data_IF_092359342563
#
_entry.id   IF_092359342563
#
_cell.length_a   1.000
_cell.length_b   1.000
_cell.length_c   1.000
_cell.angle_alpha   90.00
_cell.angle_beta   90.00
_cell.angle_gamma   90.00
#
_symmetry.space_group_name_H-M   'P 1'
#
loop_
_entity.id
_entity.type
_entity.pdbx_description
1 polymer ?
#
# COMPACT_ATOMS: atom_id res chain seq x y z
N UNK A 1 -17.53 -12.91 5.30
CA UNK A 1 -17.43 -12.39 3.82
C UNK A 1 -18.38 -12.06 3.35
N UNK A 2 -19.99 -11.98 3.43
CA UNK A 2 -21.02 -11.32 2.86
C UNK A 2 -21.70 -9.85 3.72
N UNK A 3 -21.58 -9.07 2.78
CA UNK A 3 -22.00 -7.68 3.71
C UNK A 3 -23.37 -7.46 2.95
N UNK A 4 -24.02 -6.11 3.36
CA UNK A 4 -25.81 -6.55 3.06
C UNK A 4 -25.54 -5.38 2.07
N UNK A 5 -24.97 -5.95 0.66
CA UNK A 5 -24.89 -5.27 -0.64
C UNK A 5 -24.58 -6.45 -1.42
N UNK A 6 -25.43 -6.40 -3.00
CA UNK A 6 -25.65 -7.46 -4.14
C UNK A 6 -26.37 -8.70 -3.85
N UNK A 7 -27.18 -8.24 -2.76
CA UNK A 7 -28.14 -9.01 -2.44
C UNK A 7 -29.23 -9.81 -3.68
N UNK A 8 -28.98 -11.38 -3.67
CA UNK A 8 -28.45 -12.46 -2.72
C UNK A 8 -27.08 -12.55 -2.79
N UNK A 9 -25.99 -12.11 -3.61
CA UNK A 9 -24.74 -12.85 -3.79
C UNK A 9 -24.50 -13.06 -2.80
N UNK A 10 -23.21 -14.04 -2.22
CA UNK A 10 -22.62 -14.20 -0.79
C UNK A 10 -21.04 -13.66 -0.95
N UNK A 11 -20.52 -13.71 -0.38
CA UNK A 11 -18.91 -13.43 -0.98
C UNK A 11 -18.99 -11.60 -1.11
N UNK A 12 -19.67 -11.45 -0.86
CA UNK A 12 -19.33 -9.95 -1.78
C UNK A 12 -18.75 -8.87 -0.68
N UNK A 13 -17.89 -8.85 -0.11
CA UNK A 13 -16.68 -8.23 0.43
C UNK A 13 -15.11 -9.00 -0.35
N UNK A 14 -15.32 -9.92 -1.02
CA UNK A 14 -14.20 -10.06 -2.03
C UNK A 14 -14.77 -9.78 -3.47
N UNK A 15 -15.36 -9.34 -3.56
CA UNK A 15 -15.98 -8.62 -5.24
C UNK A 15 -14.88 -7.59 -5.57
N UNK A 16 -14.54 -6.68 -4.61
CA UNK A 16 -13.75 -5.63 -4.73
C UNK A 16 -12.66 -5.93 -3.38
N UNK A 17 -11.71 -4.19 -2.57
CA UNK A 17 -11.08 -4.57 -1.83
C UNK A 17 -11.87 -5.14 -0.49
N UNK A 18 -11.35 -5.70 0.44
CA UNK A 18 -11.87 -6.07 1.89
C UNK A 18 -11.60 -5.27 2.60
N UNK A 19 -10.83 -4.17 2.80
CA UNK A 19 -10.61 -2.88 3.45
C UNK A 19 -10.25 -3.62 5.20
N UNK A 20 -10.06 -5.01 5.24
CA UNK A 20 -9.21 -5.74 6.37
C UNK A 20 -8.05 -4.74 7.02
N UNK A 21 -7.10 -4.49 6.31
CA UNK A 21 -5.87 -3.93 7.13
C UNK A 21 -6.48 -2.42 7.71
N UNK A 22 -7.46 -1.91 7.03
CA UNK A 22 -8.19 -0.58 7.79
C UNK A 22 -9.04 -1.16 8.90
N UNK A 23 -9.82 -2.06 8.79
CA UNK A 23 -11.03 -2.26 9.97
C UNK A 23 -10.17 -2.47 11.27
N UNK A 24 -9.10 -3.12 10.89
CA UNK A 24 -8.89 -3.59 12.16
C UNK A 24 -8.45 -2.40 13.22
N UNK A 25 -8.02 -1.15 12.89
CA UNK A 25 -8.13 -0.04 13.32
C UNK A 25 -8.94 0.54 13.85
N UNK A 26 -9.84 0.65 12.59
CA UNK A 26 -11.70 1.57 12.59
C UNK A 26 -12.21 0.61 13.25
N UNK A 27 -12.34 -0.35 13.46
CA UNK A 27 -13.68 -1.21 14.23
C UNK A 27 -13.47 -1.21 15.55
N UNK A 28 -13.08 -0.48 16.42
CA UNK A 28 -13.06 -0.16 17.80
C UNK A 28 -13.90 1.27 17.83
N UNK A 29 -13.44 2.18 16.79
CA UNK A 29 -13.85 3.63 17.33
C UNK A 29 -15.49 3.56 16.24
N UNK A 30 -15.23 2.57 15.25
CA UNK A 30 -16.79 2.47 15.12
C UNK A 30 -17.76 1.79 15.97
N UNK A 31 -17.56 0.52 17.20
CA UNK A 31 -18.30 0.12 18.03
C UNK A 31 -18.65 1.14 19.08
N UNK A 32 -17.56 1.96 19.17
CA UNK A 32 -17.43 3.06 20.41
C UNK A 32 -18.60 4.02 19.71
N UNK A 33 -18.56 4.59 18.94
CA UNK A 33 -19.24 5.81 18.25
C UNK A 33 -20.28 5.83 17.51
N UNK A 34 -20.58 4.86 16.82
CA UNK A 34 -21.90 4.33 15.72
C UNK A 34 -21.56 4.80 14.55
N UNK A 35 -20.61 5.83 14.38
CA UNK A 35 -20.46 7.17 13.46
C UNK A 35 -19.22 7.12 12.01
N UNK A 36 -20.11 6.00 10.97
CA UNK A 36 -19.23 5.59 9.93
C UNK A 36 -18.24 7.28 9.00
N UNK A 37 -18.97 8.45 9.26
CA UNK A 37 -18.28 9.41 8.96
C UNK A 37 -16.79 9.91 9.67
N UNK A 38 -17.45 9.86 10.85
CA UNK A 38 -16.21 10.10 12.08
C UNK A 38 -15.24 9.00 11.84
N UNK A 39 -15.14 7.75 11.62
CA UNK A 39 -14.24 6.23 11.22
C UNK A 39 -13.71 6.78 10.32
N UNK A 40 -14.58 6.83 8.78
CA UNK A 40 -13.48 6.92 7.37
C UNK A 40 -12.55 8.30 7.48
N UNK A 41 -13.10 9.47 8.44
CA UNK A 41 -12.41 11.05 8.50
C UNK A 41 -11.68 10.78 9.04
N UNK A 42 -11.63 10.02 10.18
CA UNK A 42 -10.15 9.74 11.04
C UNK A 42 -9.43 8.40 10.67
N UNK A 43 -9.26 7.70 9.91
CA UNK A 43 -9.11 6.70 9.06
C UNK A 43 -8.10 7.69 7.74
N UNK A 44 -9.04 8.35 7.43
CA UNK A 44 -8.50 9.11 5.88
C UNK A 44 -6.91 10.35 6.73
N UNK A 45 -7.27 10.79 7.97
CA UNK A 45 -6.47 11.51 8.17
C UNK A 45 -5.03 10.49 9.20
N UNK A 46 -5.40 9.34 9.24
CA UNK A 46 -4.36 8.26 9.82
C UNK A 46 -3.67 8.13 8.66
N UNK A 47 -4.08 8.18 7.23
CA UNK A 47 -3.35 7.46 6.20
C UNK A 47 -2.17 8.46 5.88
N UNK A 48 -2.52 9.86 6.15
CA UNK A 48 -0.84 10.78 5.63
C UNK A 48 -0.14 10.78 7.20
N UNK A 49 -0.59 10.54 8.36
CA UNK A 49 0.12 9.77 9.63
C UNK A 49 1.18 9.19 9.08
N UNK A 50 0.23 7.90 8.69
CA UNK A 50 1.36 6.47 8.50
C UNK A 50 2.27 6.93 7.28
N UNK A 51 1.45 7.20 6.05
CA UNK A 51 2.76 7.64 5.01
C UNK A 51 3.54 7.94 5.62
N UNK A 52 3.58 9.57 5.86
CA UNK A 52 4.17 10.43 6.59
C UNK A 52 5.50 9.31 7.50
N UNK A 53 5.26 9.18 8.58
CA UNK A 53 5.96 9.00 9.96
C UNK A 53 6.61 7.63 9.07
N UNK A 54 6.07 6.60 7.91
CA UNK A 54 7.03 5.30 7.79
C UNK A 54 7.72 5.65 6.53
N UNK A 55 7.53 6.81 5.61
CA UNK A 55 8.87 7.14 4.54
C UNK A 55 9.70 7.89 5.59
N UNK A 56 9.58 9.02 6.65
CA UNK A 56 10.50 9.24 8.04
C UNK A 56 11.18 8.58 8.21
N UNK A 57 10.93 6.96 8.78
CA UNK A 57 11.80 5.93 9.25
C UNK A 57 12.53 5.31 8.29
N UNK A 58 11.99 5.02 7.70
CA UNK A 58 12.57 4.37 6.35
C UNK A 58 13.75 5.15 5.84
N UNK A 59 13.38 6.92 5.35
CA UNK A 59 14.52 7.50 4.90
C UNK A 59 15.50 7.71 5.43
N UNK A 60 14.99 7.96 7.30
CA UNK A 60 16.08 8.71 8.21
C UNK A 60 17.21 6.85 8.57
N UNK A 61 16.34 6.23 8.39
CA UNK A 61 17.26 4.52 8.55
C UNK A 61 18.26 4.41 7.46
N UNK A 62 18.07 4.90 6.40
CA UNK A 62 18.94 4.48 4.91
C UNK A 62 20.05 5.66 4.96
N UNK A 63 19.75 7.11 4.98
CA UNK A 63 19.95 7.69 4.61
C UNK A 63 21.13 8.80 6.33
N UNK A 64 20.61 8.17 7.09
CA UNK A 64 20.82 8.50 8.77
C UNK A 64 20.81 9.90 9.16
N UNK A 65 20.29 10.64 8.08
CA UNK A 65 19.48 12.38 8.17
C UNK A 65 18.19 12.64 8.63
N UNK A 66 17.65 13.17 9.84
CA UNK A 66 16.51 13.37 9.86
C UNK A 66 16.09 14.16 9.22
N UNK A 67 16.95 15.13 8.72
CA UNK A 67 16.37 16.67 7.41
C UNK A 67 15.93 15.49 6.50
N UNK A 68 16.97 14.52 5.70
CA UNK A 68 16.28 13.41 4.87
C UNK A 68 15.19 12.88 4.60
N UNK A 69 14.80 12.55 5.82
CA UNK A 69 13.52 11.67 6.50
C UNK A 69 12.45 12.66 6.60
N UNK A 70 12.56 13.72 7.02
CA UNK A 70 11.39 14.85 7.34
C UNK A 70 10.99 15.08 5.55
N UNK A 71 12.04 15.56 4.76
CA UNK A 71 11.56 15.96 3.76
C UNK A 71 10.17 14.86 2.83
N UNK A 72 11.22 13.64 2.87
CA UNK A 72 10.98 12.23 2.39
C UNK A 72 9.61 12.03 3.06
N UNK A 73 9.25 12.53 4.12
CA UNK A 73 8.06 11.68 4.69
C UNK A 73 7.28 12.91 3.82
N UNK A 74 7.19 14.33 4.33
CA UNK A 74 5.99 15.25 3.83
C UNK A 74 6.13 15.30 2.10
N UNK A 75 7.15 14.68 1.69
CA UNK A 75 6.55 14.28 -0.38
C UNK A 75 5.96 13.58 -0.32
N UNK A 76 6.19 12.10 0.86
CA UNK A 76 5.01 11.01 0.39
C UNK A 76 3.53 10.92 1.15
N UNK A 77 3.94 11.91 2.42
CA UNK A 77 2.78 12.04 2.69
C UNK A 77 1.19 12.91 1.54
N UNK A 78 1.82 13.92 0.94
CA UNK A 78 1.21 14.70 -0.03
C UNK A 78 1.80 14.42 -1.17
N UNK A 79 1.51 13.42 -1.75
CA UNK A 79 1.66 13.14 -2.90
C UNK A 79 1.00 13.41 -3.54
N UNK A 80 0.82 14.59 -5.03
CA UNK A 80 -0.04 14.71 -5.91
C UNK A 80 -1.03 14.08 -6.12
N UNK A 81 -0.62 12.56 -6.39
CA UNK A 81 -1.62 11.26 -6.94
C UNK A 81 -2.57 11.57 -5.62
N UNK A 82 -2.12 11.70 -4.33
CA UNK A 82 -3.50 11.59 -3.64
C UNK A 82 -4.49 12.44 -3.97
N UNK A 83 -4.50 13.05 -4.65
CA UNK A 83 -5.26 14.03 -5.08
C UNK A 83 -6.65 13.58 -5.87
N UNK A 84 -6.18 12.64 -6.39
CA UNK A 84 -7.12 12.10 -7.34
C UNK A 84 -7.74 11.52 -6.34
N UNK A 85 -7.29 10.28 -5.54
CA UNK A 85 -7.69 9.08 -4.92
C UNK A 85 -8.16 9.54 -3.78
N UNK A 86 -9.01 10.86 -3.26
CA UNK A 86 -9.92 11.13 -1.98
C UNK A 86 -10.67 10.27 -1.97
N UNK A 87 -11.80 9.62 -3.13
CA UNK A 87 -12.63 9.11 -2.77
C UNK A 87 -12.14 7.12 -2.72
N UNK A 88 -11.32 7.18 -2.73
CA UNK A 88 -10.40 5.67 -2.61
C UNK A 88 -9.63 5.61 -1.23
N UNK A 89 -9.89 5.30 -0.24
CA UNK A 89 -9.43 5.16 1.23
C UNK A 89 -8.02 4.22 1.40
N UNK A 90 -8.51 2.85 0.54
CA UNK A 90 -7.64 1.86 0.53
C UNK A 90 -6.50 1.92 -0.62
N UNK A 91 -7.05 2.87 -1.60
CA UNK A 91 -5.42 3.69 -1.82
C UNK A 91 -4.60 4.22 -1.43
N UNK A 92 -4.98 5.66 -0.65
CA UNK A 92 -4.96 6.18 0.28
C UNK A 92 -4.12 5.35 1.64
N UNK A 93 -4.43 4.16 1.59
CA UNK A 93 -3.26 3.49 3.05
C UNK A 93 -2.17 2.83 2.34
N UNK A 94 -1.00 3.38 1.78
CA UNK A 94 -0.43 2.66 1.14
C UNK A 94 0.86 3.30 2.45
N UNK A 95 0.71 3.95 3.52
CA UNK A 95 1.61 3.64 4.03
C UNK A 95 2.72 2.35 5.31
N UNK A 96 1.62 1.74 5.09
CA UNK A 96 2.20 0.38 5.32
C UNK A 96 3.52 -0.15 4.68
N UNK A 97 3.76 0.36 3.44
CA UNK A 97 4.44 -0.13 2.49
C UNK A 97 6.42 0.63 2.97
N UNK A 98 6.31 1.87 3.26
CA UNK A 98 7.57 1.92 3.70
C UNK A 98 7.76 1.95 5.03
N UNK A 99 6.60 1.52 6.04
CA UNK A 99 6.93 0.92 7.17
C UNK A 99 7.63 -1.02 7.55
N UNK A 100 6.90 -1.51 6.26
CA UNK A 100 7.61 -2.88 5.73
C UNK A 100 9.06 -2.71 5.52
N UNK A 101 9.50 -1.89 4.14
CA UNK A 101 10.43 -1.68 4.45
C UNK A 101 11.38 -0.99 4.96
N UNK A 102 11.51 -0.36 6.10
CA UNK A 102 11.80 -0.13 7.00
C UNK A 102 11.90 -0.85 8.52
N UNK A 103 11.20 -1.83 8.48
CA UNK A 103 11.25 -3.10 9.44
C UNK A 103 12.24 -3.89 8.47
N UNK A 104 12.09 -4.03 7.31
CA UNK A 104 12.85 -5.08 6.37
C UNK A 104 14.58 -4.68 6.33
N UNK A 105 14.83 -3.84 5.89
CA UNK A 105 16.43 -3.13 5.53
C UNK A 105 16.77 -2.94 7.37
N UNK A 106 15.56 -2.67 7.94
CA UNK A 106 16.10 -2.87 10.04
C UNK A 106 16.77 -4.44 10.34
N UNK A 107 15.88 -5.23 9.57
CA UNK A 107 16.54 -6.82 10.16
C UNK A 107 17.24 -6.89 9.38
N UNK A 108 18.12 -7.11 7.87
CA UNK A 108 19.18 -7.05 7.05
C UNK A 108 20.36 -6.27 7.93
N UNK A 109 19.76 -4.91 8.89
CA UNK A 109 21.20 -4.41 8.89
C UNK A 109 21.77 -4.72 10.80
N UNK A 110 20.67 -4.97 11.52
CA UNK A 110 20.57 -5.08 12.73
C UNK A 110 20.47 -6.66 13.21
N UNK A 111 20.21 -7.69 12.55
CA UNK A 111 19.29 -9.25 12.89
C UNK A 111 18.52 -9.32 13.75
N UNK A 112 17.51 -7.73 14.10
CA UNK A 112 16.51 -7.72 15.35
C UNK A 112 15.48 -8.16 14.74
N UNK A 113 14.94 -9.24 15.20
CA UNK A 113 13.66 -10.39 14.99
C UNK A 113 12.42 -9.28 14.97
N UNK A 114 12.82 -8.35 15.75
CA UNK A 114 10.95 -7.36 16.38
C UNK A 114 11.12 -6.86 14.81
N UNK A 115 11.86 -6.20 14.46
CA UNK A 115 12.43 -5.65 13.08
C UNK A 115 11.66 -6.34 11.83
N UNK A 116 12.11 -7.77 11.69
CA UNK A 116 11.33 -8.65 10.54
C UNK A 116 9.67 -8.74 11.06
N UNK A 117 9.64 -9.03 12.45
CA UNK A 117 8.02 -8.72 13.26
C UNK A 117 7.19 -7.58 12.49
N UNK A 118 8.04 -6.39 12.46
CA UNK A 118 7.57 -5.04 12.14
C UNK A 118 6.96 -5.18 10.27
N UNK A 119 8.36 -5.97 9.68
CA UNK A 119 8.33 -5.90 8.36
C UNK A 119 7.15 -6.65 8.18
N UNK A 120 6.78 -7.73 8.89
CA UNK A 120 5.97 -9.03 8.35
C UNK A 120 4.57 -8.53 8.82
N UNK A 121 4.30 -7.96 9.57
CA UNK A 121 2.98 -7.15 9.84
C UNK A 121 2.41 -5.80 8.88
N UNK A 122 3.33 -5.24 8.94
CA UNK A 122 3.14 -4.27 7.80
C UNK A 122 2.85 -4.55 6.55
N UNK A 123 3.58 -5.62 6.25
CA UNK A 123 3.69 -6.19 4.78
C UNK A 123 2.24 -7.00 4.68
N UNK A 124 1.69 -7.91 5.93
CA UNK A 124 0.52 -8.05 5.83
C UNK A 124 -1.02 -7.02 5.56
N UNK A 125 -0.92 -5.94 6.60
CA UNK A 125 -1.36 -5.12 6.61
C UNK A 125 -1.95 -4.25 5.39
N UNK A 126 -0.58 -3.85 4.39
CA UNK A 126 -0.61 -3.46 3.56
C UNK A 126 -1.79 -4.65 2.26
N UNK A 127 -1.41 -6.11 2.67
CA UNK A 127 -2.05 -6.74 2.03
C UNK A 127 -3.55 -6.57 1.93
N UNK A 128 -3.85 -6.32 2.93
CA UNK A 128 -5.30 -6.53 3.63
C UNK A 128 -5.89 -5.08 3.65
N UNK A 129 -5.51 -4.02 2.79
CA UNK A 129 -5.95 -2.87 2.69
C UNK A 129 -5.93 -2.39 1.34
N UNK A 130 -4.88 -3.02 0.30
CA UNK A 130 -4.89 -2.89 -1.19
C UNK A 130 -4.29 -3.97 -1.99
N UNK A 131 -5.07 -4.89 -2.89
CA UNK A 131 -4.49 -5.79 -3.13
C UNK A 131 -3.67 -5.61 -4.62
N UNK A 132 -3.94 -4.56 -5.14
CA UNK A 132 -3.02 -3.91 -6.52
C UNK A 132 -1.40 -3.87 -5.73
N UNK A 133 -1.47 -2.70 -4.74
CA UNK A 133 -0.46 -2.39 -3.55
C UNK A 133 0.33 -3.39 -3.68
N UNK A 134 -0.38 -4.40 -2.72
CA UNK A 134 -0.14 -5.61 -2.59
C UNK A 134 0.61 -6.64 -3.61
N UNK A 135 0.08 -6.58 -4.45
CA UNK A 135 0.94 -7.47 -5.92
C UNK A 135 2.20 -6.62 -6.33
N UNK A 136 2.28 -5.54 -6.81
CA UNK A 136 3.44 -4.72 -6.68
C UNK A 136 4.74 -4.76 -5.91
N UNK A 137 3.96 -4.24 -4.80
CA UNK A 137 5.15 -4.22 -3.66
C UNK A 137 5.37 -5.85 -3.21
N UNK A 138 4.87 -6.68 -3.16
CA UNK A 138 5.49 -8.34 -3.08
C UNK A 138 6.69 -7.82 -3.89
N UNK A 139 6.46 -7.46 -5.09
CA UNK A 139 7.24 -7.78 -6.22
C UNK A 139 8.50 -7.19 -5.86
N UNK A 140 8.50 -5.63 -5.24
CA UNK A 140 9.63 -4.97 -4.81
C UNK A 140 10.31 -5.78 -3.97
N UNK A 141 9.66 -6.10 -2.85
CA UNK A 141 10.30 -6.94 -1.90
C UNK A 141 10.95 -7.84 -1.79
N UNK A 142 11.06 -9.08 -3.23
CA UNK A 142 11.21 -10.19 -4.07
C UNK A 142 12.59 -9.80 -4.42
N UNK A 143 12.61 -8.71 -4.94
CA UNK A 143 13.90 -8.37 -5.99
C UNK A 143 14.86 -7.63 -4.68
N UNK A 144 14.13 -6.65 -3.92
CA UNK A 144 15.17 -6.27 -2.76
C UNK A 144 15.80 -7.20 -1.58
N UNK A 145 14.98 -8.73 -1.49
CA UNK A 145 15.08 -9.48 -0.33
C UNK A 145 16.08 -10.55 -1.41
N UNK A 146 16.14 -10.58 -2.58
CA UNK A 146 16.75 -11.49 -3.34
C UNK A 146 18.38 -10.74 -3.47
N UNK A 147 18.51 -9.34 -3.47
CA UNK A 147 19.64 -8.61 -3.23
C UNK A 147 20.21 -9.08 -2.22
N UNK A 148 19.83 -8.35 -1.30
CA UNK A 148 20.04 -8.98 0.45
C UNK A 148 20.44 -10.17 0.68
N UNK A 149 19.98 -11.15 -0.32
CA UNK A 149 20.43 -13.08 -0.20
C UNK A 149 21.90 -12.38 -0.38
N UNK A 150 21.82 -12.45 -1.52
CA UNK A 150 23.46 -12.48 -2.29
C UNK A 150 23.97 -11.82 -1.71
N UNK A 151 24.16 -10.80 -1.12
CA UNK A 151 24.93 -9.52 -0.49
C UNK A 151 25.58 -9.82 0.88
N UNK A 152 24.38 -9.96 1.18
CA UNK A 152 24.85 -9.80 2.97
C UNK A 152 23.94 -11.13 3.88
N UNK A 153 23.32 -12.09 3.25
CA UNK A 153 22.74 -12.84 4.25
C UNK A 153 23.05 -14.50 3.70
N UNK A 154 23.58 -14.54 3.07
CA UNK A 154 24.27 -15.71 2.17
C UNK A 154 24.80 -16.58 2.68
N UNK A 155 25.88 -15.93 4.04
CA UNK A 155 26.67 -16.71 4.92
C UNK A 155 26.44 -16.55 6.35
N UNK A 156 24.83 -16.09 6.48
CA UNK A 156 23.95 -16.15 7.49
C UNK A 156 22.92 -17.09 8.00
N UNK A 157 22.66 -18.30 7.91
CA UNK A 157 21.60 -19.46 8.08
C UNK A 157 20.66 -19.07 9.00
N UNK A 158 21.06 -18.32 9.77
CA UNK A 158 19.38 -18.21 10.90
C UNK A 158 18.70 -17.29 10.34
N UNK A 159 19.39 -16.20 9.68
CA UNK A 159 18.60 -15.18 9.24
C UNK A 159 17.82 -15.91 8.02
N UNK A 160 18.19 -16.83 6.70
CA UNK A 160 17.69 -17.53 5.55
C UNK A 160 16.31 -17.89 6.47
N UNK A 161 16.75 -19.18 7.55
CA UNK A 161 15.65 -19.62 8.07
C UNK A 161 14.86 -18.97 8.85
N UNK A 162 15.13 -17.38 9.22
CA UNK A 162 13.98 -16.50 9.75
C UNK A 162 13.31 -16.00 8.66
N UNK A 163 13.53 -15.84 7.59
CA UNK A 163 13.39 -14.97 6.70
C UNK A 163 12.69 -15.89 6.10
N UNK A 164 12.58 -17.13 5.81
CA UNK A 164 11.87 -18.53 5.27
C UNK A 164 10.46 -18.88 6.11
N UNK A 165 11.04 -18.96 7.29
CA UNK A 165 9.54 -19.35 8.57
C UNK A 165 8.80 -17.95 8.32
N UNK A 166 9.35 -16.72 8.14
CA UNK A 166 8.25 -14.90 8.34
C UNK A 166 7.71 -15.36 6.78
N UNK A 167 8.24 -15.84 5.97
CA UNK A 167 7.61 -15.71 4.37
C UNK A 167 6.15 -17.12 4.46
N UNK A 168 6.35 -18.06 4.81
CA UNK A 168 5.65 -19.27 5.09
C UNK A 168 4.33 -18.79 5.97
N UNK A 169 5.00 -18.07 7.26
CA UNK A 169 4.00 -17.01 8.29
C UNK A 169 2.99 -16.91 7.46
N UNK A 170 3.40 -15.79 6.52
CA UNK A 170 2.51 -14.61 5.88
C UNK A 170 1.97 -15.35 5.06
N UNK A 171 2.38 -16.30 4.21
CA UNK A 171 1.27 -17.02 3.17
C UNK A 171 0.46 -17.61 3.84
N UNK A 172 0.65 -18.44 4.55
CA UNK A 172 -0.42 -19.13 5.49
C UNK A 172 -1.47 -18.67 6.00
N UNK A 173 -0.78 -16.61 6.88
CA UNK A 173 -1.90 -15.90 7.20
C UNK A 173 -2.55 -15.25 6.09
N UNK A 174 -2.59 -15.13 4.78
CA UNK A 174 -3.30 -15.14 3.86
C UNK A 174 -4.47 -16.21 3.11
N UNK A 175 -4.46 -17.26 3.40
CA UNK A 175 -4.95 -18.58 2.71
C UNK A 175 -6.61 -18.55 3.41
N UNK A 176 -7.16 -17.86 4.11
CA UNK A 176 -7.92 -17.08 4.05
C UNK A 176 -9.02 -16.57 3.29
N UNK A 177 -7.98 -15.04 3.05
CA UNK A 177 -8.19 -14.48 2.38
C UNK A 177 -8.81 -14.41 0.71
N UNK A 178 -7.22 -15.22 0.57
CA UNK A 178 -6.85 -15.75 -1.07
C UNK A 178 -7.97 -16.98 -1.34
N UNK A 179 -8.49 -17.81 -0.56
CA UNK A 179 -9.40 -18.65 -0.77
C UNK A 179 -10.65 -17.87 -1.06
N UNK A 180 -11.12 -16.60 -0.26
CA UNK A 180 -12.81 -16.06 -0.36
C UNK A 180 -12.76 -15.23 -2.09
N UNK A 181 -11.58 -15.13 -2.42
CA UNK A 181 -11.27 -14.18 -3.75
C UNK A 181 -10.79 -15.03 -5.01
N UNK A 182 -10.56 -16.04 -4.40
CA UNK A 182 -10.41 -17.36 -5.52
C UNK A 182 -11.99 -18.55 -5.91
N UNK A 183 -12.54 -18.44 -4.88
CA UNK A 183 -14.09 -19.03 -5.10
C UNK A 183 -15.13 -17.90 -5.67
N UNK A 184 -15.06 -16.88 -5.56
CA UNK A 184 -15.42 -15.55 -6.53
C UNK A 184 -15.27 -15.37 -7.84
N UNK A 185 -13.63 -15.88 -7.45
CA UNK A 185 -13.33 -15.58 -9.21
C UNK A 185 -14.17 -16.89 -9.91
N UNK A 186 -13.96 -17.85 -9.38
CA UNK A 186 -14.34 -19.20 -9.89
C UNK A 186 -15.54 -19.42 -10.72
N UNK A 187 -16.45 -18.56 -9.35
CA UNK A 187 -18.16 -18.37 -9.24
C UNK A 187 -18.81 -17.59 -9.96
N UNK A 188 -18.42 -16.46 -10.25
CA UNK A 188 -19.06 -15.20 -10.70
C UNK A 188 -17.97 -14.60 -12.31
N UNK A 189 -17.50 -15.09 -12.89
CA UNK A 189 -17.10 -14.84 -14.20
C UNK A 189 -16.78 -13.04 -14.07
N UNK A 190 -16.19 -12.69 -13.08
CA UNK A 190 -15.76 -11.28 -13.00
C UNK A 190 -14.25 -10.86 -13.76
N UNK A 191 -14.76 -10.73 -15.39
CA UNK A 191 -13.80 -10.61 -15.71
C UNK A 191 -13.83 -9.03 -16.47
N UNK A 192 -12.49 -8.13 -16.82
CA UNK A 192 -12.70 -7.03 -17.17
C UNK A 192 -12.65 -7.02 -18.57
N UNK A 193 -13.25 -6.23 -19.57
CA UNK A 193 -13.16 -6.48 -20.96
C UNK A 193 -12.01 -5.50 -21.30
N UNK A 194 -11.32 -5.76 -22.17
CA UNK A 194 -10.32 -5.50 -22.85
C UNK A 194 -10.11 -4.21 -23.24
N UNK A 195 -11.64 -3.24 -23.97
CA UNK A 195 -11.80 -1.90 -23.59
C UNK A 195 -11.56 -1.36 -22.31
N UNK A 196 -11.98 -1.86 -21.21
CA UNK A 196 -12.42 -1.10 -19.72
C UNK A 196 -10.95 -1.02 -19.48
N UNK A 197 -9.78 -2.15 -19.92
CA UNK A 197 -8.68 -2.09 -19.13
C UNK A 197 -7.97 -1.00 -19.60
N UNK A 198 -8.17 -1.25 -21.38
CA UNK A 198 -7.58 0.28 -21.68
C UNK A 198 -7.77 1.49 -21.24
N UNK A 199 -9.11 2.04 -20.57
CA UNK A 199 -9.55 3.24 -20.26
C UNK A 199 -8.90 3.01 -19.19
N UNK A 200 -9.03 2.27 -18.09
CA UNK A 200 -8.66 2.72 -16.84
C UNK A 200 -6.73 2.54 -16.71
N UNK A 201 -6.06 1.88 -18.00
CA UNK A 201 -4.23 2.37 -18.16
C UNK A 201 -3.81 3.57 -18.25
N UNK A 202 -2.87 3.73 -17.49
CA UNK A 202 -2.27 4.58 -17.40
C UNK A 202 -0.97 4.88 -18.47
N UNK A 203 -0.40 5.54 -19.67
CA UNK A 203 0.66 5.27 -20.60
C UNK A 203 1.47 6.37 -19.59
N UNK A 204 2.65 6.51 -20.85
CA UNK A 204 3.76 7.00 -20.11
C UNK A 204 4.07 8.93 -20.20
N UNK A 205 2.67 9.08 -20.70
CA UNK A 205 2.31 11.07 -20.48
C UNK A 205 1.57 10.98 -19.27
N UNK A 206 0.77 9.85 -18.74
CA UNK A 206 0.13 9.80 -17.49
C UNK A 206 1.15 10.46 -16.66
N UNK A 207 2.35 10.66 -16.35
CA UNK A 207 3.32 11.25 -15.08
C UNK A 207 3.47 12.89 -15.50
N UNK A 208 2.85 13.52 -16.96
CA UNK A 208 2.61 14.60 -17.10
C UNK A 208 1.23 15.58 -17.27
N UNK A 209 0.44 14.60 -16.49
CA UNK A 209 -0.82 14.91 -16.34
C UNK A 209 -1.53 15.20 -14.65
N UNK A 210 -1.95 16.10 -14.67
CA UNK A 210 -2.26 16.85 -13.33
C UNK A 210 -4.22 16.46 -12.77
N UNK A 211 -4.12 16.08 -11.97
CA UNK A 211 -5.56 15.98 -11.04
C UNK A 211 -6.22 17.18 -11.41
N UNK A 212 -7.17 17.52 -11.20
CA UNK A 212 -8.28 18.68 -11.67
C UNK A 212 -8.27 18.97 -10.05
N UNK A 213 -8.02 18.16 -9.24
CA UNK A 213 -8.15 18.51 -7.88
C UNK A 213 -6.87 19.12 -7.33
N UNK A 214 -5.87 19.17 -7.94
CA UNK A 214 -4.74 20.11 -7.71
C UNK A 214 -4.71 21.41 -7.97
N UNK A 215 -4.67 22.29 -7.07
CA UNK A 215 -4.66 24.01 -7.42
C UNK A 215 -4.29 24.54 -8.17
N UNK A 216 -3.06 23.92 -8.01
CA UNK A 216 -1.82 24.93 -8.43
C UNK A 216 -1.46 24.36 -10.02
N UNK A 217 -1.53 22.67 -10.21
CA UNK A 217 -0.96 21.92 -11.26
C UNK A 217 -2.27 22.18 -13.00
N UNK A 218 -3.66 22.50 -12.01
CA UNK A 218 -4.74 21.45 -12.85
C UNK A 218 -4.73 22.58 -13.90
N UNK A 219 -4.30 23.98 -14.15
CA UNK A 219 -4.42 24.76 -15.19
C UNK A 219 -3.47 25.00 -15.82
N UNK A 220 -2.17 24.21 -15.56
CA UNK A 220 -0.90 24.23 -15.89
C UNK A 220 -0.24 23.43 -16.37
N UNK A 221 -0.99 21.85 -16.31
CA UNK A 221 -0.79 21.03 -17.28
C UNK A 221 -2.21 20.20 -17.68
N UNK A 222 -1.93 19.47 -18.45
CA UNK A 222 -2.83 18.47 -19.02
C UNK A 222 -3.77 17.72 -18.14
N UNK A 223 -4.93 17.13 -18.22
CA UNK A 223 -5.72 16.42 -17.64
C UNK A 223 -5.79 15.16 -18.34
N UNK A 224 -5.64 14.25 -17.46
CA UNK A 224 -5.60 12.65 -18.08
C UNK A 224 -6.74 12.28 -17.92
N UNK A 225 -6.83 10.90 -18.61
CA UNK A 225 -7.96 9.90 -18.39
C UNK A 225 -8.02 9.29 -17.24
N UNK A 226 -9.34 9.02 -16.95
CA UNK A 226 -9.68 8.12 -15.42
C UNK A 226 -8.64 7.54 -14.94
N UNK A 227 -7.89 7.46 -14.08
CA UNK A 227 -6.42 6.65 -13.64
C UNK A 227 -5.34 7.17 -14.16
N UNK A 228 -5.10 7.95 -14.86
CA UNK A 228 -4.06 8.43 -15.84
C UNK A 228 -3.55 9.89 -15.18
N UNK A 229 -3.68 10.47 -13.83
CA UNK A 229 -3.50 11.66 -13.35
C UNK A 229 -2.15 10.97 -12.39
N UNK A 230 -0.95 11.06 -13.15
CA UNK A 230 0.56 10.79 -12.03
C UNK A 230 1.26 11.48 -11.94
N UNK A 231 1.08 12.66 -12.16
CA UNK A 231 2.31 13.87 -11.96
C UNK A 231 2.56 13.67 -10.62
N UNK A 232 4.06 13.93 -10.48
CA UNK A 232 4.40 13.40 -8.68
C UNK A 232 5.00 14.98 -8.15
N UNK A 233 4.89 15.91 -8.87
CA UNK A 233 5.38 17.28 -8.58
C UNK A 233 6.58 17.48 -9.19
N UNK A 234 6.93 18.75 -9.27
CA UNK A 234 7.71 18.87 -10.05
C UNK A 234 9.58 19.26 -8.90
N UNK A 235 8.74 19.46 -7.34
CA UNK A 235 9.69 19.42 -6.38
C UNK A 235 10.64 18.29 -6.60
N UNK A 236 9.55 16.76 -7.01
CA UNK A 236 10.51 15.50 -6.89
C UNK A 236 11.01 15.51 -7.77
N UNK A 237 10.36 15.90 -8.96
CA UNK A 237 11.10 15.51 -10.16
C UNK A 237 12.79 15.95 -10.09
N UNK A 238 12.68 17.04 -9.65
CA UNK A 238 13.95 17.87 -9.55
C UNK A 238 15.03 17.25 -8.38
N UNK A 239 14.61 16.53 -7.44
CA UNK A 239 15.40 16.08 -6.65
C UNK A 239 15.84 14.54 -6.93
N UNK A 240 14.98 13.79 -7.61
CA UNK A 240 15.38 12.40 -8.28
C UNK A 240 16.35 12.27 -9.64
#
# INVERSE_FOLDING_TARGET
WTAPMYFPYEATLAYSENLLGIAIFTAPLQWLTGNPVLVYNVAFLASFVLAGTGMYLLATSITGSRAAGLLAGIAFAFLPYRADKIPHLQVLMYGWMPVALWGFHRYFSTGHRLALTVFAVAFLLQGLSNGYFFYFFSAAVIVIGFVELLTRVWTRPRMIVELAATAVLMLVSLIPVATAYLNVGANQALSRSRSENIMFSADALAYFHASPNLVLWRDILPQGAPEASLFPGFALLTMA
#
